data_IF_926128017444
#
_entry.id   IF_926128017444
#
_cell.length_a   1.000
_cell.length_b   1.000
_cell.length_c   1.000
_cell.angle_alpha   90.00
_cell.angle_beta   90.00
_cell.angle_gamma   90.00
#
_symmetry.space_group_name_H-M   'P 1'
#
loop_
_entity.id
_entity.type
_entity.pdbx_description
1 polymer ?
#
# COMPACT_ATOMS: atom_id res chain seq x y z
N UNK A 1 9.36 -2.51 -22.45
CA UNK A 1 8.73 -3.03 -21.99
C UNK A 1 8.23 -4.35 -22.04
N UNK A 2 6.92 -4.49 -23.21
CA UNK A 2 6.25 -5.77 -23.54
C UNK A 2 7.27 -6.82 -24.28
N UNK A 3 7.96 -6.16 -24.81
CA UNK A 3 9.32 -7.23 -25.57
C UNK A 3 10.36 -8.14 -24.68
N UNK A 4 10.99 -7.01 -23.27
CA UNK A 4 11.62 -7.77 -22.42
C UNK A 4 10.86 -8.61 -21.60
N UNK A 5 9.03 -8.87 -21.38
CA UNK A 5 8.37 -9.03 -20.75
C UNK A 5 8.35 -10.54 -21.54
N UNK A 6 7.94 -10.93 -22.67
CA UNK A 6 8.02 -12.14 -23.50
C UNK A 6 8.89 -12.42 -23.63
N UNK A 7 10.27 -11.74 -24.03
CA UNK A 7 12.07 -12.54 -23.98
C UNK A 7 12.18 -13.38 -22.64
N UNK A 8 12.18 -12.56 -21.38
CA UNK A 8 12.77 -13.03 -20.22
C UNK A 8 11.76 -13.85 -19.46
N UNK A 9 10.90 -13.53 -19.78
CA UNK A 9 9.57 -13.87 -18.52
C UNK A 9 8.31 -14.88 -19.38
N UNK A 10 8.44 -14.99 -20.99
CA UNK A 10 7.43 -15.73 -21.06
C UNK A 10 5.91 -15.33 -21.22
N UNK A 11 5.90 -14.03 -20.72
CA UNK A 11 4.52 -12.72 -20.63
C UNK A 11 4.51 -12.25 -21.42
N UNK A 12 2.99 -13.07 -21.99
CA UNK A 12 2.70 -11.80 -23.26
C UNK A 12 1.96 -10.66 -22.85
N UNK A 13 2.37 -9.73 -22.35
CA UNK A 13 1.54 -8.41 -22.24
C UNK A 13 0.86 -7.84 -23.11
N UNK A 14 -0.95 -7.75 -23.48
CA UNK A 14 -1.06 -7.58 -24.44
C UNK A 14 -1.36 -5.60 -24.24
N UNK A 15 -1.66 -5.57 -23.10
CA UNK A 15 -2.07 -3.92 -22.79
C UNK A 15 -1.13 -3.30 -21.57
N UNK A 16 -0.95 -2.25 -21.24
CA UNK A 16 -0.27 -1.51 -20.79
C UNK A 16 -1.15 -0.38 -20.14
N UNK A 17 -1.41 -0.29 -19.13
CA UNK A 17 -2.52 0.43 -17.97
C UNK A 17 -1.73 1.91 -17.53
N UNK A 18 -1.42 3.45 -17.86
CA UNK A 18 -1.42 4.33 -17.03
C UNK A 18 -2.48 5.11 -16.80
N UNK A 19 -2.05 5.20 -15.21
CA UNK A 19 -2.86 5.85 -13.86
C UNK A 19 -1.94 6.80 -13.38
N UNK A 20 -1.61 8.23 -14.23
CA UNK A 20 -1.03 9.56 -13.78
C UNK A 20 -2.01 10.65 -13.96
N UNK A 21 -2.14 11.89 -12.89
CA UNK A 21 -2.46 12.77 -13.12
C UNK A 21 -1.56 13.98 -13.54
N UNK A 22 -0.72 13.61 -14.87
CA UNK A 22 -0.18 14.09 -15.23
C UNK A 22 -0.86 15.24 -16.63
N UNK A 23 -0.35 16.21 -16.27
CA UNK A 23 -1.07 17.92 -17.22
C UNK A 23 -0.41 17.80 -18.79
N UNK A 24 1.20 17.47 -18.76
CA UNK A 24 1.45 17.41 -19.60
C UNK A 24 1.15 16.77 -21.20
N UNK A 25 0.34 17.82 -22.02
CA UNK A 25 -0.04 17.12 -23.38
C UNK A 25 0.98 16.27 -23.93
N UNK A 26 2.30 16.28 -23.92
CA UNK A 26 3.65 15.69 -24.50
C UNK A 26 4.01 14.19 -23.69
N UNK A 27 3.71 14.50 -22.36
CA UNK A 27 3.41 13.43 -21.77
C UNK A 27 2.44 12.47 -22.07
N UNK A 28 1.00 12.53 -22.30
CA UNK A 28 0.39 11.89 -22.96
C UNK A 28 0.35 11.41 -24.41
N UNK A 29 0.82 12.65 -25.32
CA UNK A 29 0.68 11.86 -26.35
C UNK A 29 2.07 11.24 -26.19
N UNK A 30 2.97 10.63 -25.67
CA UNK A 30 4.38 10.11 -25.62
C UNK A 30 3.68 8.63 -25.08
N UNK A 31 2.99 8.41 -24.34
CA UNK A 31 1.89 7.23 -23.69
C UNK A 31 0.77 6.56 -24.84
N UNK A 32 0.63 7.69 -25.81
CA UNK A 32 -0.33 7.23 -27.26
C UNK A 32 0.55 6.84 -27.86
N UNK A 33 1.35 7.32 -28.45
CA UNK A 33 2.45 6.67 -29.33
C UNK A 33 3.60 5.10 -29.03
N UNK A 34 3.35 5.22 -27.86
CA UNK A 34 3.33 3.79 -27.14
C UNK A 34 2.74 2.76 -27.34
N UNK A 35 0.84 2.90 -28.03
CA UNK A 35 0.04 2.56 -27.72
C UNK A 35 -0.49 1.72 -26.77
N UNK A 36 0.02 2.54 -25.18
CA UNK A 36 -0.30 1.94 -24.06
C UNK A 36 -2.36 2.94 -24.00
N UNK A 37 -3.12 2.39 -22.59
CA UNK A 37 -3.75 2.86 -22.49
C UNK A 37 -3.92 3.70 -20.95
N UNK A 38 -5.00 4.57 -21.09
CA UNK A 38 -5.06 4.85 -19.53
C UNK A 38 -6.66 5.19 -19.09
N UNK A 39 -6.70 5.42 -18.26
CA UNK A 39 -7.96 6.03 -17.47
C UNK A 39 -7.66 7.50 -17.83
N UNK A 40 -8.79 8.34 -18.64
CA UNK A 40 -8.78 9.37 -18.49
C UNK A 40 -10.00 10.10 -17.68
N UNK A 41 -9.73 10.42 -16.03
CA UNK A 41 -11.18 10.95 -15.08
C UNK A 41 -11.54 12.06 -15.34
N UNK A 42 -10.70 12.83 -16.08
CA UNK A 42 -11.28 14.10 -16.27
C UNK A 42 -12.38 14.37 -17.68
N UNK A 43 -11.80 13.82 -18.78
CA UNK A 43 -12.53 13.57 -19.71
C UNK A 43 -13.65 12.94 -19.48
N UNK A 44 -13.56 11.45 -18.66
CA UNK A 44 -14.16 10.55 -18.94
C UNK A 44 -15.32 11.26 -17.49
N UNK A 45 -14.88 12.41 -16.65
CA UNK A 45 -15.84 12.89 -15.86
C UNK A 45 -16.48 12.06 -14.48
N UNK A 46 -15.56 11.01 -14.76
CA UNK A 46 -15.72 9.87 -13.20
C UNK A 46 -16.18 10.31 -12.01
N UNK A 47 -15.78 11.52 -11.56
CA UNK A 47 -16.02 11.93 -10.46
C UNK A 47 -17.21 12.63 -10.32
N UNK A 48 -17.51 13.32 -11.46
CA UNK A 48 -18.89 14.08 -11.42
C UNK A 48 -20.35 13.13 -11.63
N UNK A 49 -19.79 11.98 -12.45
CA UNK A 49 -20.45 11.12 -13.03
C UNK A 49 -21.00 9.85 -11.86
N UNK A 50 -20.23 9.36 -10.87
CA UNK A 50 -20.29 8.61 -10.40
C UNK A 50 -19.69 8.87 -8.78
N UNK A 51 -18.84 10.15 -8.21
CA UNK A 51 -18.37 10.53 -7.34
C UNK A 51 -16.80 10.51 -6.57
N UNK A 52 -16.00 10.86 -6.22
CA UNK A 52 -14.71 10.95 -5.95
C UNK A 52 -14.00 9.46 -5.73
N UNK A 53 -14.84 8.96 -5.09
CA UNK A 53 -14.51 7.27 -4.54
C UNK A 53 -14.63 5.99 -5.98
N UNK A 54 -15.23 6.24 -7.28
CA UNK A 54 -15.22 5.26 -8.14
C UNK A 54 -13.61 5.75 -9.20
N UNK A 55 -12.90 7.17 -8.92
CA UNK A 55 -11.50 6.88 -9.28
C UNK A 55 -10.71 6.15 -8.42
N UNK A 56 -11.00 5.97 -7.60
CA UNK A 56 -9.66 5.23 -6.50
C UNK A 56 -10.51 3.43 -7.18
N UNK A 57 -11.64 3.43 -6.75
CA UNK A 57 -12.21 1.81 -7.01
C UNK A 57 -11.82 1.20 -8.59
N UNK A 58 -11.86 2.49 -9.31
CA UNK A 58 -11.21 2.18 -10.72
C UNK A 58 -9.68 1.88 -11.31
N UNK A 59 -8.75 2.83 -10.17
CA UNK A 59 -7.98 2.35 -10.20
C UNK A 59 -7.21 1.31 -9.34
N UNK A 60 -7.77 0.94 -8.24
CA UNK A 60 -7.64 -0.68 -7.60
C UNK A 60 -7.66 -2.00 -8.17
N UNK A 61 -9.12 -1.62 -8.65
CA UNK A 61 -9.51 -2.82 -9.91
C UNK A 61 -8.29 -3.17 -11.10
N UNK A 62 -8.07 -1.33 -11.59
CA UNK A 62 -7.22 -2.27 -12.89
C UNK A 62 -6.14 -2.65 -12.45
N UNK A 63 -5.24 -2.03 -11.28
CA UNK A 63 -4.02 -2.21 -10.57
C UNK A 63 -4.03 -3.92 -10.54
N UNK A 64 -5.26 -4.08 -9.49
CA UNK A 64 -5.28 -5.47 -8.75
C UNK A 64 -5.34 -6.68 -10.45
N UNK A 65 -5.87 -6.29 -11.47
CA UNK A 65 -5.61 -7.06 -12.82
C UNK A 65 -4.37 -6.87 -13.08
N UNK A 66 -3.18 -5.94 -12.87
CA UNK A 66 -2.02 -6.09 -13.48
C UNK A 66 -0.63 -6.83 -13.35
N UNK A 67 -0.11 -7.30 -14.15
CA UNK A 67 0.82 -8.18 -14.23
C UNK A 67 2.14 -7.98 -13.13
N UNK A 68 1.75 -6.59 -12.82
CA UNK A 68 2.85 -5.83 -12.06
C UNK A 68 2.35 -4.33 -11.94
N UNK A 69 2.54 -3.42 -10.57
CA UNK A 69 2.54 -2.07 -10.37
C UNK A 69 3.33 -1.25 -9.96
N UNK A 70 3.26 0.14 -10.86
CA UNK A 70 4.67 0.88 -10.40
C UNK A 70 3.99 2.29 -9.19
N UNK A 71 4.05 2.14 -7.84
CA UNK A 71 3.76 3.19 -7.07
C UNK A 71 5.09 3.91 -7.37
N UNK A 72 4.97 4.90 -6.58
CA UNK A 72 5.56 6.02 -6.26
C UNK A 72 6.90 5.10 -5.38
N UNK A 73 8.46 5.50 -5.73
CA UNK A 73 9.63 5.29 -5.55
C UNK A 73 9.49 5.13 -3.88
N UNK A 74 9.32 6.04 -3.10
CA UNK A 74 9.05 6.36 -1.65
C UNK A 74 7.96 5.42 -0.81
N UNK A 75 6.71 5.31 -1.52
CA UNK A 75 6.08 3.89 -0.75
C UNK A 75 6.44 2.40 -1.27
N UNK A 76 6.81 2.43 -1.96
CA UNK A 76 7.15 1.37 -2.39
C UNK A 76 8.61 0.74 -1.70
N UNK A 77 9.55 1.46 -1.75
CA UNK A 77 10.80 0.94 -0.93
C UNK A 77 10.94 0.83 0.13
N UNK A 78 10.10 1.80 0.98
CA UNK A 78 9.87 1.51 2.36
C UNK A 78 9.32 0.16 3.03
N UNK A 79 8.47 -0.26 2.16
CA UNK A 79 7.53 -1.49 2.59
C UNK A 79 8.56 -2.51 1.92
N UNK A 80 9.33 -2.68 0.91
CA UNK A 80 10.35 -3.55 0.72
C UNK A 80 11.04 -3.64 1.13
N UNK A 81 12.15 -2.65 1.93
CA UNK A 81 13.28 -2.63 3.15
C UNK A 81 12.83 -2.63 4.33
N UNK A 82 11.37 -2.61 4.73
CA UNK A 82 10.99 -3.48 5.90
C UNK A 82 10.96 -4.75 5.75
N UNK A 83 10.44 -5.15 4.51
CA UNK A 83 10.01 -6.19 4.25
C UNK A 83 11.72 -7.27 4.55
N UNK A 84 12.80 -6.70 4.13
CA UNK A 84 14.11 -7.15 3.75
C UNK A 84 15.02 -7.19 5.44
N UNK A 85 14.52 -6.26 5.94
CA UNK A 85 15.28 -6.16 7.12
C UNK A 85 14.09 -6.94 8.10
N UNK A 86 13.13 -7.32 8.08
CA UNK A 86 12.58 -8.67 8.76
C UNK A 86 13.42 -9.95 8.43
N UNK A 87 13.31 -10.10 7.23
CA UNK A 87 13.66 -11.23 6.61
C UNK A 87 15.31 -11.72 7.05
N UNK A 88 16.32 -10.29 7.22
CA UNK A 88 17.43 -10.75 7.86
C UNK A 88 17.63 -10.38 9.30
N UNK A 89 16.66 -10.00 10.11
CA UNK A 89 16.41 -10.48 11.36
C UNK A 89 15.76 -11.49 12.42
N UNK A 90 15.30 -12.36 11.28
CA UNK A 90 14.65 -13.44 11.91
C UNK A 90 13.08 -12.42 12.54
N UNK A 91 12.85 -11.62 12.29
CA UNK A 91 11.68 -10.52 12.61
C UNK A 91 10.25 -10.50 11.41
N UNK A 92 9.15 -10.76 12.12
CA UNK A 92 7.99 -11.20 11.31
C UNK A 92 7.70 -9.69 10.96
N UNK A 93 7.47 -9.01 9.28
CA UNK A 93 7.25 -7.75 9.04
C UNK A 93 5.73 -7.88 9.29
N UNK A 94 5.27 -6.09 9.99
CA UNK A 94 4.05 -5.78 10.21
C UNK A 94 3.91 -4.88 8.93
N UNK A 95 3.08 -5.33 7.76
CA UNK A 95 2.60 -4.29 6.92
C UNK A 95 1.69 -3.63 7.61
N UNK A 96 1.98 -2.35 6.97
CA UNK A 96 1.19 -0.86 7.61
C UNK A 96 0.25 -0.69 6.58
N UNK A 97 -1.51 -0.43 6.92
CA UNK A 97 -2.44 -0.14 6.22
C UNK A 97 -2.14 1.12 4.97
N UNK A 98 -2.87 0.90 4.05
CA UNK A 98 -2.42 1.86 2.92
C UNK A 98 -3.62 2.79 3.05
N UNK A 99 -3.06 4.16 3.70
CA UNK A 99 -3.93 5.36 3.49
C UNK A 99 -3.27 6.06 2.19
N UNK A 100 -4.98 6.36 0.88
CA UNK A 100 -4.64 6.81 -0.28
C UNK A 100 -4.77 8.12 0.12
N UNK A 101 -3.51 8.91 -0.36
CA UNK A 101 -2.80 9.54 -0.20
C UNK A 101 -3.45 10.78 -1.00
N UNK A 102 -3.28 12.34 -0.53
CA UNK A 102 -3.29 13.47 -0.99
C UNK A 102 -3.10 13.59 -2.47
N UNK A 103 -2.52 12.78 -3.06
CA UNK A 103 -2.04 12.80 -4.89
C UNK A 103 -2.88 12.68 -5.48
N UNK A 104 -4.67 12.29 -4.94
CA UNK A 104 -5.71 12.09 -5.75
C UNK A 104 -6.70 12.93 -6.09
N UNK A 105 -6.00 14.52 -5.58
CA UNK A 105 -7.42 15.43 -5.39
C UNK A 105 -6.70 16.84 -5.98
N UNK A 106 -7.05 17.71 -7.27
CA UNK A 106 -6.51 18.12 -7.72
C UNK A 106 -6.42 19.26 -6.75
N UNK A 107 -5.16 20.58 -7.49
CA UNK A 107 -4.60 21.24 -6.65
C UNK A 107 -5.40 22.42 -6.22
N UNK A 108 -6.73 22.78 -6.95
CA UNK A 108 -7.64 23.32 -6.02
C UNK A 108 -8.61 23.01 -4.62
N UNK A 109 -8.50 21.59 -4.83
CA UNK A 109 -8.90 20.83 -3.51
C UNK A 109 -7.85 20.83 -2.52
N UNK A 110 -6.54 20.60 -3.29
CA UNK A 110 -5.04 20.10 -2.07
C UNK A 110 -4.89 21.30 -1.57
N UNK A 111 -5.09 22.85 -1.67
CA UNK A 111 -5.47 24.26 -0.87
C UNK A 111 -5.85 24.06 -0.03
N UNK A 112 -7.31 23.78 -0.39
CA UNK A 112 -8.53 23.73 0.57
C UNK A 112 -8.37 22.21 1.68
N UNK A 113 -8.12 21.52 0.73
CA UNK A 113 -7.68 20.23 2.27
C UNK A 113 -6.56 20.74 2.71
N UNK A 114 -5.21 20.98 2.09
CA UNK A 114 -4.43 21.43 3.54
C UNK A 114 -5.21 22.45 4.51
N UNK A 115 -5.99 23.36 4.14
CA UNK A 115 -6.81 24.02 4.86
C UNK A 115 -7.61 23.48 5.78
N UNK A 116 -8.47 22.48 5.65
CA UNK A 116 -9.30 21.23 6.39
C UNK A 116 -8.77 20.87 6.82
N UNK A 117 -7.60 20.19 6.33
CA UNK A 117 -6.79 19.03 7.47
C UNK A 117 -6.12 19.80 8.95
N UNK A 118 -5.66 21.02 8.24
CA UNK A 118 -5.16 21.93 9.46
C UNK A 118 -6.26 22.61 10.55
N UNK A 119 -7.11 22.39 9.65
CA UNK A 119 -8.86 22.61 10.66
C UNK A 119 -9.23 21.57 11.31
N UNK A 120 -9.05 20.49 10.97
CA UNK A 120 -9.24 18.86 11.85
C UNK A 120 -10.62 18.46 10.98
N UNK A 121 -11.08 18.59 9.91
CA UNK A 121 -11.64 18.26 8.59
C UNK A 121 -11.22 16.67 8.44
N UNK A 122 -11.96 15.70 8.75
CA UNK A 122 -11.83 13.85 8.08
C UNK A 122 -12.37 14.36 6.22
N UNK A 123 -10.55 14.23 5.92
CA UNK A 123 -11.03 14.00 4.35
C UNK A 123 -9.62 13.41 4.08
N UNK A 124 -10.11 11.77 3.86
CA UNK A 124 -9.93 10.95 3.30
C UNK A 124 -11.03 9.91 3.03
N UNK A 125 -11.86 10.88 1.69
CA UNK A 125 -13.06 9.72 1.49
C UNK A 125 -13.28 8.49 2.04
N UNK A 126 -12.03 7.80 1.63
CA UNK A 126 -11.46 6.41 1.08
C UNK A 126 -11.62 5.35 2.47
N UNK A 127 -11.34 6.14 3.56
CA UNK A 127 -10.76 4.98 4.55
C UNK A 127 -9.26 4.37 4.57
N UNK A 128 -9.21 4.30 5.69
CA UNK A 128 -7.66 3.39 5.56
C UNK A 128 -7.73 1.84 4.97
N UNK A 129 -6.98 1.52 4.21
CA UNK A 129 -7.18 0.15 3.73
C UNK A 129 -6.40 -0.91 4.05
N UNK A 130 -6.83 -2.10 4.72
CA UNK A 130 -5.70 -2.87 5.02
C UNK A 130 -4.86 -2.98 3.56
N UNK A 131 -3.73 -3.48 4.06
CA UNK A 131 -2.96 -4.11 2.88
C UNK A 131 -3.18 -5.01 2.12
N UNK A 132 -3.67 -6.15 2.98
CA UNK A 132 -4.27 -7.87 2.51
C UNK A 132 -5.54 -7.11 1.46
N UNK A 133 -6.26 -6.21 1.17
CA UNK A 133 -7.37 -5.84 0.75
C UNK A 133 -7.08 -5.06 -0.81
N UNK A 134 -5.34 -4.81 -0.81
CA UNK A 134 -4.84 -4.55 -1.99
C UNK A 134 -3.61 -5.66 -2.54
N UNK A 135 -3.11 -6.32 -1.46
CA UNK A 135 -2.08 -7.25 -2.08
C UNK A 135 -2.44 -8.74 -1.77
N UNK A 136 -2.10 -9.61 -2.17
CA UNK A 136 -1.89 -11.19 -1.95
C UNK A 136 -0.87 -11.52 -1.16
N UNK A 137 -1.01 -11.21 0.23
CA UNK A 137 -0.34 -10.88 0.99
C UNK A 137 0.23 -12.72 1.69
N UNK A 138 -1.13 -13.79 1.09
CA UNK A 138 -0.86 -15.00 1.19
C UNK A 138 -0.08 -15.46 0.22
N UNK A 139 0.21 -15.33 -0.99
CA UNK A 139 0.98 -15.58 -2.12
C UNK A 139 2.61 -15.08 -1.68
N UNK A 140 2.61 -13.43 -1.33
CA UNK A 140 3.85 -12.92 -0.34
C UNK A 140 4.86 -14.12 0.20
N UNK A 141 3.76 -14.47 1.54
CA UNK A 141 4.25 -15.56 2.42
C UNK A 141 4.63 -16.44 2.07
N UNK A 142 3.61 -17.06 1.37
CA UNK A 142 4.52 -18.26 0.24
C UNK A 142 5.50 -18.24 -0.43
N UNK A 143 6.06 -17.45 -1.12
CA UNK A 143 6.88 -17.12 -1.87
C UNK A 143 8.12 -16.50 -0.70
N UNK A 144 8.31 -15.73 -0.19
CA UNK A 144 9.22 -15.48 0.93
C UNK A 144 9.49 -16.52 2.00
N UNK A 145 8.10 -17.51 2.05
CA UNK A 145 8.31 -18.47 3.32
C UNK A 145 8.92 -17.52 4.56
N UNK A 146 8.39 -16.54 5.23
CA UNK A 146 7.69 -16.29 6.52
C UNK A 146 6.84 -15.74 6.86
N UNK A 147 6.32 -15.89 8.15
CA UNK A 147 5.36 -15.15 8.23
C UNK A 147 5.22 -13.43 7.96
N UNK A 148 4.28 -12.96 7.50
CA UNK A 148 4.05 -11.60 7.51
C UNK A 148 2.71 -11.18 8.08
N UNK A 149 2.73 -9.89 8.68
CA UNK A 149 1.46 -9.76 9.52
C UNK A 149 0.83 -9.14 8.79
N UNK A 150 -0.30 -8.17 9.21
CA UNK A 150 -0.66 -6.84 8.28
C UNK A 150 -0.94 -6.21 9.90
N UNK A 151 -1.44 -4.92 10.02
CA UNK A 151 -1.36 -4.07 11.02
C UNK A 151 -2.74 -4.34 11.66
N UNK A 152 -3.98 -4.91 10.97
CA UNK A 152 -5.22 -5.41 11.65
C UNK A 152 -4.86 -6.61 11.88
N UNK A 153 -3.94 -7.19 12.26
CA UNK A 153 -3.55 -8.42 12.96
C UNK A 153 -2.92 -8.16 14.34
N UNK A 154 -2.36 -7.02 14.33
CA UNK A 154 -1.35 -6.37 15.51
C UNK A 154 -2.40 -5.51 16.24
N UNK A 155 -3.53 -4.77 15.62
CA UNK A 155 -4.34 -3.51 16.10
C UNK A 155 -5.54 -3.33 15.49
N UNK A 156 -6.60 -3.57 16.19
CA UNK A 156 -7.82 -3.56 15.62
C UNK A 156 -7.76 -2.16 14.70
N UNK A 157 -8.48 -2.02 13.35
CA UNK A 157 -8.60 -0.30 12.77
C UNK A 157 -9.88 0.01 13.08
N UNK A 158 -10.04 1.22 13.16
CA UNK A 158 -11.30 1.39 12.99
C UNK A 158 -12.25 0.98 12.05
N UNK A 159 -13.85 0.95 12.61
CA UNK A 159 -14.48 0.52 11.22
C UNK A 159 -14.74 1.45 10.55
N UNK A 160 -14.77 1.36 9.22
CA UNK A 160 -15.15 1.74 7.75
C UNK A 160 -16.06 2.92 7.99
N UNK A 161 -17.12 2.39 8.79
CA UNK A 161 -18.62 2.97 9.61
C UNK A 161 -18.32 3.16 10.64
N UNK A 162 -17.56 3.60 11.62
CA UNK A 162 -17.91 4.21 12.74
C UNK A 162 -18.40 5.76 13.18
N UNK A 163 -18.98 5.73 12.92
CA UNK A 163 -19.35 7.18 12.55
C UNK A 163 -19.21 8.20 13.63
N UNK A 164 -18.43 7.84 14.91
CA UNK A 164 -17.77 8.77 15.30
C UNK A 164 -16.22 9.11 14.82
N UNK A 165 -16.35 10.19 14.17
CA UNK A 165 -15.29 11.24 13.25
C UNK A 165 -14.14 9.70 13.31
N UNK A 166 -13.77 9.07 12.56
CA UNK A 166 -12.72 7.97 12.63
C UNK A 166 -11.37 8.77 12.26
N UNK A 167 -11.32 9.49 12.10
CA UNK A 167 -10.68 10.40 11.73
C UNK A 167 -10.63 11.88 12.57
N UNK A 168 -10.98 12.20 13.38
CA UNK A 168 -11.11 13.41 14.36
C UNK A 168 -9.61 13.65 14.91
N UNK A 169 -8.88 14.42 14.29
CA UNK A 169 -7.90 14.83 14.41
C UNK A 169 -7.39 16.11 15.29
N UNK A 170 -8.96 15.91 16.48
CA UNK A 170 -8.75 17.06 17.46
C UNK A 170 -8.05 16.91 18.80
N UNK A 171 -7.24 15.64 18.86
CA UNK A 171 -6.72 15.03 19.91
C UNK A 171 -5.55 14.71 19.86
N UNK A 172 -5.01 14.87 18.28
CA UNK A 172 -3.80 14.34 18.13
C UNK A 172 -3.31 15.01 16.94
N UNK A 173 -2.20 16.06 17.00
CA UNK A 173 -1.47 17.07 15.98
C UNK A 173 -0.06 17.43 16.30
N UNK A 174 1.36 17.72 15.82
CA UNK A 174 1.71 17.84 14.59
C UNK A 174 2.93 17.38 14.74
N UNK A 175 4.11 16.61 14.06
CA UNK A 175 5.55 16.57 14.00
C UNK A 175 6.13 17.06 12.96
N UNK A 176 6.05 18.29 11.83
CA UNK A 176 7.01 18.34 10.89
C UNK A 176 8.03 17.80 11.03
N UNK A 177 8.18 16.61 10.19
CA UNK A 177 9.07 15.84 8.89
C UNK A 177 8.69 14.46 9.08
N UNK A 178 8.00 14.51 7.45
CA UNK A 178 7.90 13.17 6.87
C UNK A 178 6.51 11.66 7.38
N UNK A 179 5.50 12.35 6.85
CA UNK A 179 4.66 11.07 6.13
C UNK A 179 3.78 11.57 7.70
N UNK A 180 2.48 11.13 7.34
CA UNK A 180 1.87 11.57 8.42
C UNK A 180 1.13 9.69 8.82
N UNK A 181 2.01 9.02 9.13
CA UNK A 181 1.26 7.70 9.24
C UNK A 181 0.65 7.49 10.62
N UNK A 182 1.38 8.21 11.84
CA UNK A 182 1.21 7.89 13.16
C UNK A 182 -0.13 8.49 13.11
N UNK A 183 -0.85 9.45 12.48
CA UNK A 183 -1.95 10.40 12.85
C UNK A 183 -2.91 8.90 12.05
N UNK A 184 -2.67 7.90 11.48
CA UNK A 184 -4.00 7.28 10.40
C UNK A 184 -3.94 6.18 11.53
N UNK A 185 -3.21 5.49 12.31
CA UNK A 185 -3.17 4.02 13.21
C UNK A 185 -3.50 4.79 15.01
N UNK A 186 -3.72 6.08 15.31
CA UNK A 186 -4.21 6.54 16.25
C UNK A 186 -2.90 6.33 17.31
N UNK A 187 -1.59 6.09 16.63
CA UNK A 187 -0.70 6.42 17.58
C UNK A 187 -0.07 7.05 18.40
N UNK A 188 0.29 6.80 19.69
CA UNK A 188 0.97 7.71 20.45
C UNK A 188 2.12 7.71 20.67
N UNK A 189 3.04 8.22 19.60
CA UNK A 189 4.16 7.62 18.66
C UNK A 189 5.12 8.89 19.84
N UNK A 190 6.13 8.51 20.23
CA UNK A 190 7.42 8.92 20.95
C UNK A 190 8.90 8.09 19.93
N UNK A 191 10.18 9.04 19.94
CA UNK A 191 10.68 8.92 19.12
C UNK A 191 11.93 8.77 19.60
N UNK A 192 12.84 8.01 19.19
CA UNK A 192 14.04 7.64 19.76
C UNK A 192 15.32 7.41 18.62
N UNK A 193 16.40 7.97 19.42
CA UNK A 193 17.27 8.23 18.06
C UNK A 193 18.03 6.90 17.92
N UNK A 194 18.03 5.82 17.46
CA UNK A 194 19.27 4.98 17.04
C UNK A 194 20.82 5.49 16.83
N UNK A 195 21.80 4.57 17.28
CA UNK A 195 23.01 5.04 17.79
C UNK A 195 23.50 5.76 16.08
N UNK A 196 24.33 6.31 16.02
CA UNK A 196 24.69 7.44 15.08
C UNK A 196 25.73 5.98 13.93
N UNK A 197 26.50 5.43 14.25
CA UNK A 197 27.21 4.17 13.48
C UNK A 197 26.13 3.29 12.73
N UNK A 198 24.80 3.68 13.03
CA UNK A 198 24.11 2.81 11.94
C UNK A 198 23.77 3.78 10.91
N UNK A 199 24.31 4.84 10.70
CA UNK A 199 23.99 5.71 9.53
C UNK A 199 25.35 5.08 8.72
N UNK A 200 25.06 5.13 7.27
CA UNK A 200 25.99 5.25 5.86
C UNK A 200 27.28 6.28 6.39
N UNK A 201 27.05 7.17 6.73
CA UNK A 201 28.39 8.17 7.42
C UNK A 201 28.10 9.12 8.47
N UNK A 202 28.67 7.70 9.36
CA UNK A 202 28.51 8.15 10.74
C UNK A 202 29.05 9.25 11.84
N UNK A 203 29.52 10.39 10.49
CA UNK A 203 30.05 11.47 11.20
C UNK A 203 29.15 12.73 10.61
N UNK A 204 28.34 12.31 9.71
CA UNK A 204 27.41 13.33 8.89
C UNK A 204 26.49 12.99 9.54
N UNK A 205 25.80 14.32 10.24
CA UNK A 205 24.77 15.09 11.46
C UNK A 205 23.06 14.33 10.48
N UNK A 206 23.51 14.86 8.89
CA UNK A 206 22.25 15.34 7.94
C UNK A 206 22.33 13.79 7.42
N UNK A 207 23.01 12.83 7.69
CA UNK A 207 22.90 11.73 6.67
C UNK A 207 22.08 11.04 7.16
N UNK A 208 20.75 10.98 6.44
CA UNK A 208 19.57 10.11 5.87
C UNK A 208 19.59 8.30 6.27
N UNK A 209 20.78 8.22 5.54
CA UNK A 209 20.94 6.52 4.78
C UNK A 209 21.22 5.92 6.15
N UNK A 210 20.46 4.71 6.27
CA UNK A 210 20.84 3.60 7.52
C UNK A 210 20.98 2.50 6.94
N UNK A 211 22.15 1.68 7.42
CA UNK A 211 22.87 0.10 6.71
C UNK A 211 22.03 -0.78 7.41
N UNK A 212 21.67 -1.52 6.42
CA UNK A 212 20.77 -2.25 6.95
C UNK A 212 21.73 -3.52 8.09
N UNK A 213 22.54 -4.00 7.71
CA UNK A 213 23.42 -4.75 8.92
C UNK A 213 23.63 -4.62 9.88
N UNK A 214 23.81 -2.65 10.31
CA UNK A 214 23.95 -2.06 11.16
C UNK A 214 21.99 -1.79 12.30
N UNK A 215 21.24 -1.87 11.65
CA UNK A 215 20.19 -1.97 12.07
C UNK A 215 19.81 -3.22 12.86
N UNK A 216 20.12 -4.06 11.87
CA UNK A 216 19.95 -5.82 12.16
C UNK A 216 20.64 -6.22 13.59
N UNK A 217 21.68 -5.67 13.87
CA UNK A 217 22.54 -5.47 14.36
C UNK A 217 21.37 -5.14 15.98
N UNK A 218 20.47 -4.40 15.69
CA UNK A 218 20.03 -3.64 16.99
C UNK A 218 18.64 -4.09 17.37
N UNK A 219 18.33 -5.25 16.44
CA UNK A 219 16.85 -5.62 16.90
C UNK A 219 16.93 -7.18 16.63
N UNK A 220 18.35 -7.62 16.38
CA UNK A 220 18.30 -8.93 16.21
C UNK A 220 17.76 -9.44 17.54
N UNK A 221 16.48 -10.54 17.53
CA UNK A 221 15.78 -11.09 18.57
C UNK A 221 16.51 -11.90 19.97
N UNK A 222 17.78 -12.75 19.70
CA UNK A 222 18.36 -13.49 20.50
C UNK A 222 19.24 -12.55 20.95
N UNK A 223 19.94 -11.57 21.23
CA UNK A 223 20.96 -10.81 21.60
C UNK A 223 21.41 -9.39 20.58
N UNK A 224 20.86 -8.66 21.00
CA UNK A 224 20.90 -7.14 20.30
C UNK A 224 22.41 -6.79 20.81
N UNK A 225 22.91 -5.89 19.72
CA UNK A 225 24.20 -5.57 20.07
C UNK A 225 23.89 -4.35 21.21
N UNK A 226 22.89 -3.78 21.98
CA UNK A 226 22.62 -2.98 22.37
C UNK A 226 20.96 -3.02 22.65
N UNK A 227 20.98 -2.74 24.53
CA UNK A 227 19.43 -2.50 24.85
C UNK A 227 18.63 -1.21 24.16
N UNK A 228 17.24 -1.87 23.71
CA UNK A 228 16.60 -0.66 23.01
C UNK A 228 16.34 0.64 24.02
N UNK A 229 15.68 0.30 25.49
CA UNK A 229 16.17 0.76 26.65
C UNK A 229 16.81 1.75 26.34
N UNK A 230 18.25 1.67 25.76
CA UNK A 230 19.75 2.31 25.97
C UNK A 230 19.55 3.92 25.17
N UNK A 231 18.44 3.52 24.32
CA UNK A 231 18.55 4.52 22.82
C UNK A 231 18.44 6.11 23.72
N UNK A 232 18.87 6.98 22.83
CA UNK A 232 18.43 8.32 23.27
C UNK A 232 16.96 8.43 23.19
N UNK A 233 16.18 8.83 23.93
CA UNK A 233 15.01 9.83 23.42
C UNK A 233 15.28 11.04 22.85
N UNK A 234 14.53 11.22 21.64
CA UNK A 234 14.51 12.48 20.83
C UNK A 234 13.37 13.38 21.50
N UNK A 235 12.07 12.81 21.13
CA UNK A 235 11.22 13.73 21.13
C UNK A 235 9.67 12.58 22.14
N UNK A 236 9.34 12.94 23.21
CA UNK A 236 8.37 12.71 23.41
C UNK A 236 6.92 12.87 22.77
N UNK A 237 5.72 11.97 23.05
CA UNK A 237 4.92 12.01 22.22
C UNK A 237 3.77 13.17 22.54
N UNK A 238 2.72 13.37 21.95
CA UNK A 238 2.04 14.22 21.63
C UNK A 238 1.33 14.59 23.16
N UNK A 239 1.17 13.66 23.37
CA UNK A 239 0.18 13.80 25.28
C UNK A 239 1.42 13.39 26.14
N UNK A 240 2.63 13.32 25.85
CA UNK A 240 3.80 13.63 27.07
C UNK A 240 4.34 11.71 27.25
N UNK A 241 3.77 11.53 26.31
CA UNK A 241 4.56 9.89 27.10
C UNK A 241 5.76 9.46 26.45
N UNK A 242 6.48 9.01 27.48
CA UNK A 242 7.89 8.56 26.51
C UNK A 242 8.17 6.94 27.43
N UNK A 243 7.88 6.34 26.25
CA UNK A 243 8.15 4.99 26.60
C UNK A 243 9.33 4.59 25.96
N UNK A 244 10.35 3.72 26.64
CA UNK A 244 11.91 3.52 25.72
C UNK A 244 11.40 2.67 24.63
N UNK A 245 12.54 2.29 24.22
CA UNK A 245 12.33 1.47 22.98
C UNK A 245 12.10 -0.25 23.64
N UNK A 246 10.96 -0.72 22.59
CA UNK A 246 10.99 -2.36 23.19
C UNK A 246 11.47 -3.46 22.94
N UNK A 247 11.87 -4.86 22.88
CA UNK A 247 12.01 -5.33 22.26
C UNK A 247 11.49 -6.68 21.07
N UNK A 248 9.98 -6.24 21.65
CA UNK A 248 9.29 -7.19 20.47
C UNK A 248 8.43 -6.52 19.56
N UNK A 249 8.49 -5.08 19.34
CA UNK A 249 8.06 -4.98 18.15
C UNK A 249 9.49 -3.35 17.99
N UNK A 250 9.57 -3.63 16.83
CA UNK A 250 10.36 -2.52 16.33
C UNK A 250 10.16 -1.72 14.95
N UNK A 251 10.20 -0.06 15.49
CA UNK A 251 9.51 0.87 14.59
C UNK A 251 10.55 1.72 13.73
N UNK A 252 9.94 1.54 12.47
CA UNK A 252 11.32 2.32 11.91
C UNK A 252 10.76 3.84 10.95
N UNK A 253 10.64 5.51 11.23
CA UNK A 253 10.06 6.16 10.75
C UNK A 253 10.23 5.99 9.62
N UNK A 254 11.18 5.94 9.02
CA UNK A 254 11.38 5.75 7.44
C UNK A 254 12.69 4.55 7.03
N UNK A 255 12.13 3.86 6.28
CA UNK A 255 12.91 2.65 5.68
C UNK A 255 13.34 2.77 4.08
N UNK A 256 12.75 4.22 3.65
CA UNK A 256 12.92 4.38 2.16
C UNK A 256 14.65 4.30 1.76
N UNK A 257 15.15 5.17 2.53
CA UNK A 257 16.99 5.35 2.76
C UNK A 257 17.76 4.01 3.24
N UNK A 258 17.51 3.30 3.42
CA UNK A 258 18.12 2.22 3.94
C UNK A 258 18.97 1.33 2.78
N UNK A 259 20.16 0.83 3.48
CA UNK A 259 20.75 0.44 2.42
C UNK A 259 21.71 -0.33 2.85
N UNK A 260 22.58 -1.43 1.84
CA UNK A 260 23.32 -2.62 2.24
C UNK A 260 24.89 -1.61 2.88
N UNK A 261 25.19 -0.72 2.49
CA UNK A 261 26.41 0.00 2.90
C UNK A 261 27.02 0.17 2.38
N UNK A 262 26.71 -0.06 0.70
CA UNK A 262 27.43 0.19 -0.71
C UNK A 262 27.74 1.49 -0.98
N UNK A 263 25.94 1.60 -1.36
CA UNK A 263 26.01 2.87 -2.28
C UNK A 263 24.21 3.31 -1.47
N UNK A 264 24.23 5.06 -1.83
CA UNK A 264 22.68 5.61 -1.22
C UNK A 264 21.77 5.55 -1.90
N UNK A 265 20.62 4.66 -2.13
CA UNK A 265 19.10 4.69 -3.27
C UNK A 265 19.52 3.24 -3.98
N UNK A 266 20.55 2.04 -2.80
CA UNK A 266 21.21 0.70 -3.93
C UNK A 266 19.76 0.26 -4.42
N UNK A 267 18.58 0.68 -4.18
CA UNK A 267 17.52 -0.21 -4.95
C UNK A 267 17.74 0.17 -5.76
N UNK A 268 17.66 1.13 -6.52
CA UNK A 268 18.04 1.85 -7.98
C UNK A 268 18.84 0.64 -8.89
N UNK A 269 19.68 -0.16 -8.55
CA UNK A 269 20.64 -1.29 -8.70
C UNK A 269 20.53 -2.39 -8.76
N UNK A 270 20.36 -2.97 -10.42
CA UNK A 270 19.99 -4.54 -9.88
C UNK A 270 20.66 -5.73 -9.26
N UNK A 271 21.49 -4.98 -8.49
CA UNK A 271 22.50 -5.88 -7.55
C UNK A 271 22.10 -5.93 -5.93
N UNK A 272 21.20 -4.95 -5.79
CA UNK A 272 20.82 -4.75 -4.65
C UNK A 272 20.36 -6.39 -3.76
N UNK A 273 21.13 -6.56 -2.60
CA UNK A 273 20.02 -7.46 -2.11
C UNK A 273 18.84 -7.75 -2.13
N UNK A 274 18.06 -6.59 -1.95
CA UNK A 274 16.80 -6.64 -1.32
C UNK A 274 15.91 -6.77 -2.86
N UNK A 275 16.28 -6.89 -3.88
CA UNK A 275 15.77 -7.60 -4.75
C UNK A 275 15.83 -8.71 -4.91
N UNK A 276 16.40 -9.77 -4.79
CA UNK A 276 17.07 -10.93 -4.74
C UNK A 276 15.79 -11.91 -3.62
N UNK A 277 16.42 -11.00 -2.44
CA UNK A 277 15.38 -11.23 -1.33
C UNK A 277 13.89 -11.41 -0.91
N UNK A 278 13.68 -10.20 -1.69
CA UNK A 278 12.08 -9.92 -1.40
C UNK A 278 11.01 -10.65 -2.70
N UNK A 279 12.06 -10.19 -3.74
CA UNK A 279 10.93 -10.26 -5.14
C UNK A 279 11.66 -11.84 -6.02
N UNK A 280 12.20 -12.51 -5.63
CA UNK A 280 13.42 -13.42 -5.60
C UNK A 280 13.76 -13.29 -7.43
N UNK A 281 13.67 -12.40 -7.78
CA UNK A 281 14.68 -11.61 -9.05
C UNK A 281 15.47 -10.64 -8.88
N UNK A 282 16.69 -10.15 -9.72
CA UNK A 282 17.38 -9.25 -9.84
C UNK A 282 16.22 -8.08 -10.85
N UNK A 283 16.56 -7.09 -10.71
CA UNK A 283 15.45 -5.89 -11.67
C UNK A 283 16.36 -5.67 -13.10
N UNK A 284 15.68 -6.02 -14.27
CA UNK A 284 16.42 -5.70 -15.37
C UNK A 284 16.78 -4.08 -15.61
N UNK A 285 18.25 -4.34 -15.63
CA UNK A 285 18.88 -2.78 -15.78
C UNK A 285 17.98 -1.68 -16.32
N UNK A 286 17.44 -0.42 -15.48
CA UNK A 286 16.51 0.43 -16.27
C UNK A 286 18.36 1.33 -16.46
N UNK A 287 18.28 1.85 -17.92
CA UNK A 287 19.08 3.15 -18.10
C UNK A 287 18.73 4.64 -17.27
N UNK A 288 19.69 4.79 -16.61
CA UNK A 288 19.94 6.05 -16.23
C UNK A 288 19.34 7.30 -16.51
N UNK A 289 17.80 7.69 -16.63
CA UNK A 289 17.31 8.73 -17.09
C UNK A 289 16.07 9.48 -15.77
N UNK A 290 15.81 10.50 -15.32
CA UNK A 290 14.85 11.23 -14.81
C UNK A 290 13.30 10.85 -15.12
N UNK A 291 12.94 9.41 -15.30
CA UNK A 291 11.25 8.84 -15.81
C UNK A 291 10.86 8.09 -14.54
N UNK A 292 9.53 7.71 -14.02
CA UNK A 292 8.80 7.13 -13.28
C UNK A 292 10.19 5.55 -13.53
N UNK A 293 10.60 5.25 -12.14
CA UNK A 293 11.01 3.97 -12.27
C UNK A 293 10.33 2.68 -12.27
N UNK A 294 10.28 1.98 -13.60
CA UNK A 294 9.32 1.39 -13.61
C UNK A 294 10.08 -0.55 -12.91
N UNK A 295 8.92 -0.40 -11.76
CA UNK A 295 9.01 -1.56 -10.70
C UNK A 295 8.48 -2.41 -11.73
N UNK A 296 8.51 -3.80 -12.00
CA UNK A 296 7.41 -4.80 -13.05
C UNK A 296 7.97 -6.00 -11.87
N UNK A 297 6.85 -5.86 -10.79
CA UNK A 297 6.45 -7.16 -9.93
C UNK A 297 5.58 -8.19 -10.27
N UNK A 298 5.81 -8.95 -11.73
CA UNK A 298 5.25 -9.51 -11.88
C UNK A 298 5.12 -11.40 -11.51
N UNK A 299 5.67 -11.35 -9.97
CA UNK A 299 6.07 -13.01 -9.63
C UNK A 299 5.41 -13.13 -8.46
N UNK A 300 5.09 -11.85 -7.78
CA UNK A 300 4.09 -11.63 -6.27
C UNK A 300 2.72 -11.39 -6.32
N UNK A 301 2.14 -11.26 -7.33
CA UNK A 301 0.46 -11.05 -7.01
C UNK A 301 -0.31 -11.81 -7.93
N UNK A 302 -0.31 -12.74 -7.53
CA UNK A 302 -1.80 -13.59 -7.56
C UNK A 302 -3.18 -12.70 -7.26
N UNK A 303 -3.79 -11.96 -8.35
CA UNK A 303 -4.75 -11.37 -7.34
C UNK A 303 -6.11 -12.32 -7.28
N UNK A 304 -5.93 -12.86 -6.62
CA UNK A 304 -7.72 -13.31 -6.10
C UNK A 304 -8.46 -11.16 -6.08
N UNK A 305 -9.67 -11.42 -6.64
CA UNK A 305 -10.12 -9.70 -6.56
C UNK A 305 -10.35 -9.57 -5.02
N UNK A 306 -10.12 -8.27 -5.17
CA UNK A 306 -10.16 -7.49 -3.06
C UNK A 306 -12.12 -8.17 -2.86
N UNK A 307 -12.79 -7.90 -4.38
CA UNK A 307 -14.41 -8.61 -3.85
C UNK A 307 -14.17 -10.06 -3.37
N UNK A 308 -13.93 -11.11 -4.03
CA UNK A 308 -13.80 -12.18 -3.57
C UNK A 308 -12.74 -13.06 -2.29
N UNK A 309 -12.20 -11.58 -1.85
CA UNK A 309 -11.76 -12.02 -0.50
C UNK A 309 -12.44 -11.35 0.47
N UNK A 310 -13.21 -10.21 0.39
CA UNK A 310 -14.19 -9.51 1.11
C UNK A 310 -15.31 -10.20 1.42
N UNK A 311 -15.91 -11.17 0.44
CA UNK A 311 -16.79 -11.98 0.36
C UNK A 311 -16.87 -13.16 0.80
N UNK A 312 -15.49 -13.79 1.02
CA UNK A 312 -14.82 -15.14 1.73
C UNK A 312 -15.28 -14.39 3.31
N UNK A 313 -14.66 -13.71 3.84
CA UNK A 313 -14.63 -13.15 4.78
C UNK A 313 -16.21 -12.76 5.06
N UNK A 314 -16.68 -11.95 4.77
CA UNK A 314 -18.46 -11.78 5.02
C UNK A 314 -18.77 -13.49 5.70
N UNK A 315 -18.78 -14.68 4.31
CA UNK A 315 -19.29 -15.78 4.38
C UNK A 315 -19.09 -16.25 6.08
N UNK A 316 -17.76 -16.19 6.23
CA UNK A 316 -17.10 -16.41 7.15
C UNK A 316 -17.60 -16.25 8.68
N UNK A 317 -17.68 -15.07 8.91
CA UNK A 317 -18.47 -13.73 9.75
C UNK A 317 -19.65 -14.67 9.92
N UNK A 318 -20.34 -14.55 8.62
CA UNK A 318 -21.90 -14.72 8.87
C UNK A 318 -22.14 -16.15 9.76
N UNK A 319 -21.14 -17.34 8.84
CA UNK A 319 -21.71 -18.64 9.61
C UNK A 319 -21.01 -18.53 10.86
N UNK A 320 -20.20 -18.30 11.43
CA UNK A 320 -19.71 -17.94 12.69
C UNK A 320 -19.92 -17.50 13.65
N UNK A 321 -20.45 -16.43 13.19
CA UNK A 321 -21.28 -15.40 14.25
C UNK A 321 -22.26 -15.29 14.39
N UNK A 322 -23.18 -15.56 13.48
CA UNK A 322 -24.46 -15.38 13.65
C UNK A 322 -25.69 -16.59 13.35
N UNK A 323 -24.72 -18.02 12.60
CA UNK A 323 -25.47 -19.15 12.97
C UNK A 323 -26.03 -18.96 11.30
N UNK A 324 -26.02 -18.16 10.19
CA UNK A 324 -26.83 -18.02 8.77
C UNK A 324 -25.84 -19.33 7.95
N UNK A 325 -27.16 -19.73 7.26
CA UNK A 325 -26.71 -20.79 6.56
C UNK A 325 -26.39 -19.42 4.80
N UNK A 326 -25.44 -20.17 4.84
CA UNK A 326 -24.81 -19.53 3.29
C UNK A 326 -25.24 -19.79 2.27
N UNK A 327 -25.82 -20.57 1.67
CA UNK A 327 -27.12 -20.45 0.73
C UNK A 327 -27.80 -19.90 0.47
N UNK A 328 -28.21 -18.98 1.60
CA UNK A 328 -29.32 -17.78 1.48
C UNK A 328 -28.42 -16.55 1.24
N UNK A 329 -27.70 -16.06 1.16
CA UNK A 329 -27.16 -14.89 0.49
C UNK A 329 -27.20 -14.80 -0.57
N UNK A 330 -28.02 -13.60 -0.56
CA UNK A 330 -28.47 -13.06 -2.04
C UNK A 330 -27.46 -11.75 -2.27
N UNK A 331 -26.58 -11.45 -4.03
CA UNK A 331 -25.58 -10.98 -4.53
C UNK A 331 -26.66 -10.11 -5.23
N UNK A 332 -26.85 -8.87 -4.68
CA UNK A 332 -27.49 -7.66 -5.61
C UNK A 332 -26.96 -6.70 -5.99
N UNK A 333 -26.76 -6.24 -7.42
CA UNK A 333 -25.56 -5.19 -8.26
C UNK A 333 -26.08 -5.19 -9.55
N UNK A 334 -25.83 -4.40 -10.09
CA UNK A 334 -25.84 -3.49 -10.74
C UNK A 334 -24.68 -3.63 -12.08
N UNK A 335 -23.66 -4.41 -11.64
CA UNK A 335 -22.59 -4.69 -12.55
C UNK A 335 -22.71 -5.22 -13.64
N UNK A 336 -22.08 -5.05 -15.11
CA UNK A 336 -22.09 -5.24 -16.25
C UNK A 336 -21.07 -6.30 -16.63
N UNK A 337 -20.15 -6.48 -15.42
CA UNK A 337 -19.16 -7.57 -16.11
C UNK A 337 -19.58 -8.92 -15.99
N UNK A 338 -19.51 -9.62 -17.37
CA UNK A 338 -19.79 -11.01 -17.71
C UNK A 338 -18.60 -11.74 -16.55
N UNK A 339 -17.77 -11.41 -16.37
CA UNK A 339 -16.74 -12.17 -15.38
C UNK A 339 -17.31 -12.21 -13.90
N UNK A 340 -17.88 -11.21 -13.45
CA UNK A 340 -18.46 -10.94 -12.04
C UNK A 340 -19.00 -11.62 -12.02
N UNK A 341 -20.12 -11.99 -12.95
CA UNK A 341 -21.13 -13.01 -12.76
C UNK A 341 -20.70 -13.98 -13.25
N UNK A 342 -19.73 -14.78 -13.55
CA UNK A 342 -19.47 -16.43 -14.12
C UNK A 342 -18.52 -16.35 -12.76
N UNK A 343 -18.03 -15.69 -11.91
CA UNK A 343 -17.27 -15.57 -10.65
C UNK A 343 -18.25 -15.85 -9.61
N UNK A 344 -19.55 -15.23 -9.45
CA UNK A 344 -20.73 -15.24 -8.84
C UNK A 344 -21.59 -16.40 -8.80
N UNK A 345 -21.60 -16.69 -10.19
CA UNK A 345 -22.22 -18.15 -10.09
C UNK A 345 -21.41 -19.36 -9.69
N UNK A 346 -20.30 -19.74 -10.42
CA UNK A 346 -19.10 -20.46 -9.80
C UNK A 346 -19.35 -20.83 -8.46
N UNK A 347 -19.69 -19.75 -7.47
CA UNK A 347 -19.24 -20.17 -6.27
C UNK A 347 -20.59 -19.83 -5.31
N UNK A 348 -21.77 -20.19 -6.35
CA UNK A 348 -23.07 -20.77 -6.01
C UNK A 348 -24.03 -20.01 -5.08
N UNK A 349 -23.89 -18.61 -5.46
CA UNK A 349 -24.21 -17.97 -5.10
C UNK A 349 -25.89 -17.23 -5.40
N UNK A 350 -26.91 -16.89 -4.82
CA UNK A 350 -28.38 -16.44 -5.48
C UNK A 350 -27.88 -15.11 -5.76
N UNK A 351 -28.08 -14.78 -7.07
CA UNK A 351 -28.13 -13.13 -7.59
C UNK A 351 -29.39 -12.62 -8.26
N UNK A 352 -29.09 -11.37 -8.08
CA UNK A 352 -30.08 -10.33 -9.22
C UNK A 352 -29.35 -9.64 -9.85
N UNK A 353 -29.07 -9.59 -10.94
CA UNK A 353 -28.46 -8.72 -11.87
C UNK A 353 -29.17 -7.72 -12.44
N UNK A 354 -29.33 -6.49 -11.80
CA UNK A 354 -30.07 -5.41 -11.79
C UNK A 354 -30.28 -4.73 -13.56
N UNK A 355 -28.98 -4.72 -14.04
CA UNK A 355 -28.68 -4.49 -15.68
C UNK A 355 -29.32 -5.77 -16.27
N UNK A 356 -29.33 -6.71 -16.44
CA UNK A 356 -29.88 -7.66 -17.07
C UNK A 356 -30.94 -7.80 -17.29
N UNK A 357 -31.48 -7.71 -15.44
CA UNK A 357 -32.64 -7.54 -15.26
C UNK A 357 -33.64 -6.63 -15.47
N UNK A 358 -33.05 -5.44 -16.20
CA UNK A 358 -33.50 -3.91 -16.32
C UNK A 358 -34.58 -3.53 -15.14
N UNK A 359 -34.28 -3.35 -14.27
CA UNK A 359 -35.38 -3.38 -12.93
C UNK A 359 -35.56 -2.13 -12.57
N UNK A 360 -34.42 -0.93 -12.82
CA UNK A 360 -34.46 0.01 -12.84
C UNK A 360 -35.87 0.86 -13.89
N UNK A 361 -35.62 0.28 -15.38
CA UNK A 361 -36.75 0.43 -16.30
C UNK A 361 -38.15 -0.27 -15.86
N UNK A 362 -38.00 -1.44 -15.32
CA UNK A 362 -39.88 -2.36 -14.73
C UNK A 362 -40.06 -1.75 -13.99
N UNK A 363 -38.93 -0.90 -12.82
CA UNK A 363 -40.00 -0.35 -11.50
C UNK A 363 -39.57 0.69 -10.95
N UNK A 364 -38.96 1.85 -11.72
CA UNK A 364 -38.42 2.61 -11.51
C UNK A 364 -37.44 3.04 -10.13
N UNK A 365 -37.24 4.05 -9.86
CA UNK A 365 -36.34 4.65 -8.49
C UNK A 365 -36.78 4.21 -7.45
#
# INVERSE_FOLDING_TARGET
MRVKLLEQQGKHVKDVIIMSDEEDPKFWNEIDDLGWVYFDHAQEKTKIKYGTWYLVVIDVVAQSLAAGFVGTEDSTFRLVNMIYLGVITDREPIIPPVAPDHHICEPGVRAAMYMLIHAGAAVTEAGILPSGDIFDLEHLRRQLRIPILEWQDAKLLPSQYDTEDSYSTTEIELLEFGWDVGRLERLDVAYTRVPSHTRLRAEDQEESHVVFSQLAALIYPQNPIASPESFPNLVPSAIGHHFPAEEHLSCFDTMYDATSGFESYEWRFSWSPVWRTVFGQPIPQVPYGHGPVEIIISSAYHVTPAYAKNVGRIRENLSNERDLDESRILVISDEESPSFWDDVRSQGWLYVNHTQEQTFEKFGE
#
